data_IF_699049319948
#
_entry.id   IF_699049319948
#
_cell.length_a   1.000
_cell.length_b   1.000
_cell.length_c   1.000
_cell.angle_alpha   90.00
_cell.angle_beta   90.00
_cell.angle_gamma   90.00
#
_symmetry.space_group_name_H-M   'P 1'
#
loop_
_entity.id
_entity.type
_entity.pdbx_description
1 polymer ?
#
# COMPACT_ATOMS: atom_id res chain seq x y z
N UNK A 1 -25.39 5.88 21.74
CA UNK A 1 -24.25 6.49 20.73
C UNK A 1 -23.40 6.39 21.97
N UNK A 2 -21.99 6.30 21.77
CA UNK A 2 -21.08 7.15 22.44
C UNK A 2 -20.71 8.59 21.90
N UNK A 3 -20.16 8.99 23.18
CA UNK A 3 -19.58 10.27 23.15
C UNK A 3 -18.53 10.00 22.11
N UNK A 4 -18.00 10.83 20.84
CA UNK A 4 -17.29 10.98 20.29
C UNK A 4 -16.01 12.20 21.30
N UNK A 5 -14.89 11.56 21.35
CA UNK A 5 -13.76 12.67 21.77
C UNK A 5 -13.65 13.64 20.53
N UNK A 6 -13.38 14.87 20.32
CA UNK A 6 -13.22 15.60 19.43
C UNK A 6 -11.85 15.77 18.72
N UNK A 7 -10.67 15.33 20.03
CA UNK A 7 -9.58 15.44 19.74
C UNK A 7 -9.16 14.32 20.35
N UNK A 8 -8.48 13.18 19.77
CA UNK A 8 -8.02 11.75 20.27
C UNK A 8 -6.42 12.64 21.13
N UNK A 9 -6.37 12.01 22.17
CA UNK A 9 -5.53 12.01 22.25
C UNK A 9 -3.73 10.76 22.49
N UNK A 10 -3.70 10.17 21.68
CA UNK A 10 -2.75 9.82 21.06
C UNK A 10 -2.13 10.04 20.42
N UNK A 11 -1.07 9.70 20.09
CA UNK A 11 0.26 9.83 19.24
C UNK A 11 0.21 9.59 17.97
N UNK A 12 -0.04 10.56 17.18
CA UNK A 12 0.09 10.41 15.29
C UNK A 12 1.61 10.35 14.94
N UNK A 13 1.69 8.94 14.14
CA UNK A 13 2.28 7.76 14.04
C UNK A 13 2.86 8.68 12.26
N UNK A 14 1.86 8.46 11.72
CA UNK A 14 2.16 9.25 10.28
C UNK A 14 0.78 9.61 9.44
N UNK A 15 0.60 9.83 8.34
CA UNK A 15 -0.08 10.75 7.62
C UNK A 15 0.07 10.17 6.68
N UNK A 16 -1.11 10.35 5.62
CA UNK A 16 -0.62 10.40 4.09
C UNK A 16 -1.70 9.36 3.29
N UNK A 17 -1.19 8.86 2.48
CA UNK A 17 -1.85 8.32 1.49
C UNK A 17 -0.98 6.81 0.80
N UNK A 18 -1.92 5.28 1.35
CA UNK A 18 -1.27 4.16 0.78
C UNK A 18 -2.20 3.23 -0.03
N UNK A 19 -2.41 3.43 -0.68
CA UNK A 19 -3.50 2.73 -1.87
C UNK A 19 -2.28 1.25 -2.22
N UNK A 20 -3.03 -0.11 -2.35
CA UNK A 20 -3.15 -1.47 -2.94
C UNK A 20 -3.45 -1.89 -3.95
N UNK A 21 -2.37 -2.76 -4.46
CA UNK A 21 -3.04 -3.69 -5.47
C UNK A 21 -2.58 -5.02 -5.55
N UNK A 22 -3.41 -5.97 -4.83
CA UNK A 22 -3.16 -7.26 -4.69
C UNK A 22 -3.71 -8.20 -5.75
N UNK A 23 -3.13 -9.18 -6.57
CA UNK A 23 -3.27 -9.30 -7.82
C UNK A 23 -3.55 -11.01 -7.45
N UNK A 24 -4.08 -11.90 -8.00
CA UNK A 24 -4.10 -13.35 -8.23
C UNK A 24 -4.30 -13.94 -9.43
N UNK A 25 -3.93 -14.63 -10.04
CA UNK A 25 -4.07 -15.45 -11.51
C UNK A 25 -4.94 -16.93 -11.05
N UNK A 26 -4.95 -17.56 -9.97
CA UNK A 26 -6.08 -17.99 -9.09
C UNK A 26 -6.47 -17.66 -8.00
N UNK A 27 -8.09 -17.43 -8.22
CA UNK A 27 -8.52 -16.91 -7.40
C UNK A 27 -8.45 -17.58 -6.16
N UNK A 28 -8.27 -18.93 -5.51
CA UNK A 28 -8.40 -19.91 -4.84
C UNK A 28 -6.69 -19.90 -4.39
N UNK A 29 -5.93 -19.50 -5.14
CA UNK A 29 -4.08 -19.70 -4.95
C UNK A 29 -3.70 -18.69 -3.82
N UNK A 30 -2.65 -18.23 -3.64
CA UNK A 30 -2.18 -17.50 -3.30
C UNK A 30 -2.00 -16.05 -3.91
N UNK A 31 -1.06 -15.06 -3.39
CA UNK A 31 -1.19 -13.65 -3.93
C UNK A 31 0.18 -13.70 -5.27
N UNK A 32 -0.61 -13.64 -6.76
CA UNK A 32 0.58 -13.41 -7.51
C UNK A 32 1.38 -12.36 -7.38
N UNK A 33 0.93 -11.32 -7.75
CA UNK A 33 1.85 -10.24 -7.06
C UNK A 33 0.91 -9.30 -5.99
N UNK A 34 2.07 -8.16 -5.73
CA UNK A 34 1.82 -7.22 -4.51
C UNK A 34 2.25 -6.20 -4.78
N UNK A 35 1.51 -4.78 -4.44
CA UNK A 35 1.86 -3.84 -4.65
C UNK A 35 1.61 -2.78 -3.88
N UNK A 36 2.27 -2.24 -2.76
CA UNK A 36 1.71 -0.90 -1.98
C UNK A 36 2.35 0.20 -2.21
N UNK A 37 1.72 1.51 -2.31
CA UNK A 37 2.32 2.47 -2.67
C UNK A 37 1.98 3.64 -1.39
N UNK A 38 2.94 4.24 -1.15
CA UNK A 38 2.96 5.42 0.08
C UNK A 38 3.09 6.40 -0.58
N UNK A 39 2.45 7.87 -0.07
CA UNK A 39 2.86 9.18 -0.14
C UNK A 39 2.62 9.89 1.41
N UNK A 40 3.67 9.94 2.19
CA UNK A 40 3.44 10.33 3.42
C UNK A 40 3.94 11.97 3.43
N UNK A 41 2.71 12.58 4.07
CA UNK A 41 2.83 13.81 4.53
C UNK A 41 3.08 14.17 5.67
N UNK A 42 2.97 13.21 7.05
CA UNK A 42 3.87 13.41 8.21
C UNK A 42 4.27 12.11 8.22
N UNK A 43 5.32 12.16 9.09
CA UNK A 43 6.21 10.93 10.10
C UNK A 43 7.12 11.78 11.03
N UNK A 44 7.50 10.57 11.81
CA UNK A 44 8.71 11.04 12.53
C UNK A 44 10.21 11.15 12.39
N UNK A 45 10.02 10.45 10.32
CA UNK A 45 11.08 10.27 9.37
C UNK A 45 11.03 11.74 8.62
N UNK A 46 9.87 12.13 8.51
CA UNK A 46 9.61 13.23 7.45
C UNK A 46 8.62 12.73 6.60
N UNK A 47 8.63 13.13 5.72
CA UNK A 47 7.71 13.11 4.11
C UNK A 47 8.20 12.11 3.10
N UNK A 48 7.62 11.63 2.07
CA UNK A 48 8.21 10.63 1.73
C UNK A 48 7.60 9.89 0.47
N UNK A 49 7.97 9.14 -0.71
CA UNK A 49 7.01 8.13 -1.90
C UNK A 49 7.99 6.88 -1.38
N UNK A 50 6.93 6.15 -1.20
CA UNK A 50 7.30 4.60 -1.15
C UNK A 50 6.52 3.78 -2.46
N UNK A 51 7.49 3.44 -3.12
CA UNK A 51 6.43 2.37 -4.26
C UNK A 51 7.01 0.77 -4.22
N UNK A 52 6.69 0.04 -2.83
CA UNK A 52 6.53 -1.71 -3.05
C UNK A 52 6.02 -2.58 -4.00
N UNK A 53 6.95 -3.02 -4.83
CA UNK A 53 6.26 -3.87 -5.62
C UNK A 53 7.17 -5.32 -5.28
N UNK A 54 6.23 -6.87 -5.59
CA UNK A 54 6.58 -7.65 -5.57
C UNK A 54 5.52 -8.90 -6.37
N UNK A 55 6.64 -8.43 -7.74
CA UNK A 55 6.35 -9.57 -8.89
C UNK A 55 6.00 -11.44 -8.54
N UNK A 56 7.13 -11.44 -7.56
CA UNK A 56 7.31 -12.82 -6.80
C UNK A 56 6.76 -12.53 -5.56
N UNK A 57 5.96 -12.64 -4.87
CA UNK A 57 6.02 -12.60 -3.54
C UNK A 57 6.64 -13.34 -2.30
N UNK A 58 7.13 -14.87 -2.70
CA UNK A 58 7.59 -15.58 -2.22
C UNK A 58 8.96 -16.11 -2.75
N UNK A 59 9.30 -15.54 -3.25
CA UNK A 59 11.04 -15.28 -3.67
C UNK A 59 12.04 -14.20 -3.23
N UNK A 60 12.99 -14.63 -2.51
CA UNK A 60 13.89 -13.27 -2.40
C UNK A 60 14.50 -12.76 -3.11
N UNK A 61 14.75 -13.30 -4.70
CA UNK A 61 15.08 -12.32 -5.95
C UNK A 61 14.73 -10.85 -6.08
N UNK A 62 15.83 -10.31 -6.13
CA UNK A 62 15.50 -8.82 -6.34
C UNK A 62 15.79 -8.53 -7.46
N UNK A 63 15.24 -7.10 -7.98
CA UNK A 63 15.60 -6.44 -9.20
C UNK A 63 17.42 -6.46 -9.22
N UNK A 64 17.45 -6.87 -10.69
CA UNK A 64 17.02 -6.90 -11.86
C UNK A 64 16.62 -8.30 -12.20
N UNK A 65 17.19 -9.37 -11.34
CA UNK A 65 16.64 -10.86 -11.54
C UNK A 65 15.18 -11.08 -11.73
N UNK A 66 14.55 -10.60 -10.79
CA UNK A 66 12.98 -10.41 -10.38
C UNK A 66 12.23 -9.01 -10.02
N UNK A 67 11.37 -8.88 -10.47
CA UNK A 67 10.72 -7.42 -10.12
C UNK A 67 9.66 -7.53 -8.87
N UNK A 68 11.05 -7.70 -7.95
CA UNK A 68 10.84 -7.83 -6.33
C UNK A 68 11.44 -6.03 -5.95
N UNK A 69 11.07 -5.27 -5.98
CA UNK A 69 11.62 -3.50 -5.49
C UNK A 69 10.87 -2.64 -4.58
N UNK A 70 11.68 -1.52 -4.41
CA UNK A 70 11.22 -0.85 -3.61
C UNK A 70 11.64 0.70 -4.08
N UNK A 71 11.30 1.36 -4.86
CA UNK A 71 11.61 2.51 -4.75
C UNK A 71 11.15 3.60 -4.30
N UNK A 72 12.27 4.41 -3.41
CA UNK A 72 11.89 5.61 -2.61
C UNK A 72 12.42 6.83 -2.83
N UNK A 73 12.22 7.79 -2.31
CA UNK A 73 12.78 9.04 -1.76
C UNK A 73 13.39 9.34 0.00
N UNK A 74 13.12 8.71 0.53
CA UNK A 74 13.25 8.65 1.59
C UNK A 74 13.41 7.11 2.27
N UNK A 75 14.65 7.06 2.72
CA UNK A 75 14.93 5.54 3.24
C UNK A 75 14.93 4.96 4.39
N UNK A 76 14.87 6.39 5.23
CA UNK A 76 14.26 6.23 6.44
C UNK A 76 12.96 6.11 6.72
N UNK A 77 12.40 6.81 6.08
CA UNK A 77 10.89 6.24 6.70
C UNK A 77 10.41 5.13 5.91
N UNK A 78 11.02 4.41 5.01
CA UNK A 78 10.48 3.42 4.00
C UNK A 78 11.05 2.47 5.32
N UNK A 79 12.44 2.46 5.99
CA UNK A 79 12.63 1.31 7.30
C UNK A 79 11.83 1.10 8.21
N UNK A 80 11.04 2.50 8.72
CA UNK A 80 9.81 2.59 9.45
C UNK A 80 8.69 1.83 9.13
N UNK A 81 8.29 1.99 8.19
CA UNK A 81 7.15 1.42 6.82
C UNK A 81 7.20 0.22 7.21
N UNK A 82 8.54 -0.31 6.47
CA UNK A 82 8.53 -1.76 6.16
C UNK A 82 8.48 -2.38 7.81
N UNK A 83 9.36 -1.84 8.86
CA UNK A 83 9.50 -2.61 10.47
C UNK A 83 7.94 -2.34 10.76
N UNK A 84 7.56 -1.42 10.89
CA UNK A 84 6.57 -1.05 11.89
C UNK A 84 5.22 -1.27 11.26
N UNK A 85 4.41 -0.78 10.05
CA UNK A 85 3.60 -1.28 9.39
C UNK A 85 3.49 -2.40 8.16
N UNK A 86 3.80 -2.50 7.05
CA UNK A 86 3.98 -3.45 6.25
C UNK A 86 4.12 -4.56 6.62
N UNK A 87 5.08 -4.88 7.75
CA UNK A 87 5.48 -6.46 7.73
C UNK A 87 4.46 -6.84 8.92
N UNK A 88 3.69 -6.28 9.25
CA UNK A 88 2.14 -6.48 9.68
C UNK A 88 0.91 -6.74 8.76
N UNK A 89 0.68 -6.28 8.05
CA UNK A 89 -0.65 -6.51 6.92
C UNK A 89 -0.35 -7.61 6.50
N UNK A 90 -1.57 -8.39 6.41
CA UNK A 90 -1.70 -9.29 6.08
C UNK A 90 -1.00 -10.17 4.88
N UNK A 91 -1.31 -9.35 4.06
CA UNK A 91 -0.80 -9.85 2.61
C UNK A 91 0.78 -9.82 2.59
N UNK A 92 1.71 -9.02 3.09
CA UNK A 92 2.74 -8.82 3.18
C UNK A 92 3.68 -9.91 3.83
N UNK A 93 3.00 -10.14 5.36
CA UNK A 93 3.81 -10.69 6.24
C UNK A 93 4.57 -12.30 5.95
N UNK A 94 5.81 -12.54 6.21
CA UNK A 94 5.87 -13.39 6.09
C UNK A 94 6.69 -13.90 4.17
N UNK A 95 5.95 -12.99 3.20
CA UNK A 95 6.74 -13.07 2.11
C UNK A 95 8.32 -12.63 2.01
N UNK A 96 9.11 -13.54 1.36
CA UNK A 96 10.09 -13.85 1.03
C UNK A 96 10.53 -12.49 0.43
N UNK A 97 9.82 -12.27 -0.83
CA UNK A 97 10.06 -10.89 -1.39
C UNK A 97 10.55 -9.28 -1.16
N UNK A 98 9.62 -9.51 0.22
CA UNK A 98 9.85 -8.13 1.21
C UNK A 98 11.68 -8.13 1.97
N UNK A 99 11.87 -9.39 2.35
CA UNK A 99 13.27 -9.20 2.68
C UNK A 99 14.44 -9.39 1.52
N UNK A 100 14.17 -9.68 -0.10
CA UNK A 100 15.04 -9.93 -0.77
C UNK A 100 15.22 -8.69 -2.02
N UNK A 101 13.49 -8.04 -1.84
CA UNK A 101 13.42 -6.94 -2.90
C UNK A 101 14.86 -5.80 -3.03
N UNK A 102 15.07 -5.37 -4.08
CA UNK A 102 16.11 -4.17 -4.18
C UNK A 102 15.33 -2.82 -4.46
N UNK A 103 16.30 -2.12 -3.02
CA UNK A 103 15.87 -0.65 -2.91
C UNK A 103 16.47 0.14 -3.77
N UNK A 104 15.63 1.13 -4.43
CA UNK A 104 15.64 1.95 -5.63
C UNK A 104 15.89 3.36 -5.09
N UNK A 105 16.97 4.35 -5.61
CA UNK A 105 16.56 5.39 -5.43
C UNK A 105 15.70 5.83 -6.48
N UNK A 106 14.71 6.92 -5.84
CA UNK A 106 13.83 7.48 -6.83
C UNK A 106 14.28 8.70 -7.56
N UNK A 107 13.95 8.32 -8.68
CA UNK A 107 14.20 9.49 -9.68
C UNK A 107 13.42 10.55 -10.34
N UNK A 108 12.20 9.93 -10.27
CA UNK A 108 10.82 10.77 -10.59
C UNK A 108 9.57 10.08 -10.39
N UNK A 109 8.68 10.76 -9.73
CA UNK A 109 7.29 10.78 -9.58
C UNK A 109 6.36 10.91 -10.49
N UNK A 110 5.16 11.07 -11.13
CA UNK A 110 4.16 11.63 -11.40
C UNK A 110 2.78 10.99 -10.98
N UNK A 111 1.75 11.45 -10.99
CA UNK A 111 0.38 10.83 -10.70
C UNK A 111 -0.37 11.55 -11.63
N UNK A 112 -1.63 10.59 -12.24
CA UNK A 112 -2.60 10.85 -13.17
C UNK A 112 -4.17 10.31 -12.90
N UNK A 113 -4.81 11.07 -13.48
CA UNK A 113 -6.35 10.28 -13.19
C UNK A 113 -6.78 11.76 -12.27
N UNK A 114 -8.22 11.06 -12.19
CA UNK A 114 -9.00 11.97 -11.43
C UNK A 114 -9.41 11.50 -10.09
N UNK A 115 -9.09 10.25 -9.61
CA UNK A 115 -9.51 9.12 -8.67
C UNK A 115 -11.25 9.05 -8.70
N UNK A 116 -12.16 9.31 -9.63
CA UNK A 116 -13.49 8.88 -10.23
C UNK A 116 -13.44 7.70 -10.78
N UNK A 117 -12.92 7.85 -12.01
CA UNK A 117 -12.64 6.62 -12.93
C UNK A 117 -11.30 6.11 -12.94
N UNK A 118 -10.51 6.63 -12.98
CA UNK A 118 -8.83 5.84 -13.30
C UNK A 118 -8.02 6.84 -12.37
N UNK A 119 -6.75 6.30 -10.96
CA UNK A 119 -6.02 6.50 -10.72
C UNK A 119 -4.72 5.85 -11.22
N UNK A 120 -3.43 6.82 -11.11
CA UNK A 120 -2.39 6.35 -11.31
C UNK A 120 -0.94 6.93 -11.08
N UNK A 121 -0.66 5.70 -10.39
CA UNK A 121 1.00 6.18 -9.60
C UNK A 121 1.94 5.32 -10.15
N UNK A 122 2.92 6.49 -10.94
CA UNK A 122 4.30 6.28 -11.67
C UNK A 122 5.98 6.76 -11.19
N UNK A 123 6.70 5.51 -10.61
CA UNK A 123 7.65 5.79 -10.21
C UNK A 123 8.70 5.61 -11.02
N UNK A 124 10.15 6.37 -11.33
CA UNK A 124 10.79 5.68 -12.25
C UNK A 124 12.28 5.65 -10.92
N UNK A 125 13.67 4.85 -11.52
CA UNK A 125 14.17 4.64 -10.83
C UNK A 125 15.52 4.72 -11.95
N UNK A 126 16.84 4.13 -11.57
CA UNK A 126 17.90 3.31 -12.49
C UNK A 126 17.30 2.51 -13.51
N UNK A 127 17.39 2.48 -14.74
CA UNK A 127 17.08 0.95 -15.62
C UNK A 127 15.83 0.71 -15.11
N UNK A 128 14.42 1.76 -14.46
CA UNK A 128 13.35 1.08 -14.11
C UNK A 128 12.36 2.29 -14.21
N UNK A 129 11.05 1.99 -14.73
CA UNK A 129 9.96 2.88 -14.58
C UNK A 129 9.01 1.84 -13.88
N UNK A 130 8.47 2.66 -13.10
CA UNK A 130 6.27 1.37 -12.27
C UNK A 130 5.32 1.96 -12.80
N UNK A 131 4.37 1.81 -13.16
CA UNK A 131 3.07 2.29 -12.72
C UNK A 131 1.95 1.61 -12.27
N UNK A 132 1.35 2.08 -11.15
CA UNK A 132 0.35 1.47 -10.45
C UNK A 132 -0.83 2.04 -11.33
N UNK A 133 -2.04 1.25 -11.48
CA UNK A 133 -2.98 2.00 -12.11
C UNK A 133 -4.54 1.11 -11.52
N UNK A 134 -5.39 1.95 -11.00
CA UNK A 134 -6.30 1.80 -10.32
C UNK A 134 -7.54 1.97 -11.22
N UNK A 135 -8.66 1.44 -11.47
CA UNK A 135 -9.82 1.55 -12.76
C UNK A 135 -11.10 1.16 -11.92
N UNK A 136 -12.15 1.90 -12.41
CA UNK A 136 -13.90 1.64 -11.87
C UNK A 136 -13.94 1.81 -10.61
N UNK A 137 -13.29 2.99 -9.92
CA UNK A 137 -13.17 3.10 -8.53
C UNK A 137 -14.58 3.32 -8.06
N UNK A 138 -15.16 3.08 -7.18
CA UNK A 138 -16.41 2.39 -6.34
C UNK A 138 -16.35 4.30 -5.79
N UNK A 139 -17.66 3.96 -4.69
CA UNK A 139 -18.17 5.26 -4.46
C UNK A 139 -17.26 5.34 -2.93
N UNK A 140 -16.29 6.22 -2.46
CA UNK A 140 -15.67 6.64 -0.89
C UNK A 140 -16.29 6.61 0.06
N UNK A 141 -15.52 6.05 1.23
CA UNK A 141 -16.16 5.85 2.34
C UNK A 141 -15.45 5.69 3.47
N UNK A 142 -15.95 6.06 4.35
CA UNK A 142 -14.81 6.67 5.79
C UNK A 142 -14.40 5.07 6.32
N UNK A 143 -13.04 4.77 7.10
CA UNK A 143 -12.79 3.73 7.73
C UNK A 143 -12.46 4.53 8.61
N UNK A 144 -12.64 3.59 10.33
CA UNK A 144 -12.76 4.01 11.60
C UNK A 144 -11.92 2.79 12.39
N UNK A 145 -10.24 2.17 12.53
CA UNK A 145 -10.43 1.41 13.79
C UNK A 145 -9.88 1.64 14.49
N UNK A 146 -10.16 0.64 16.04
CA UNK A 146 -9.45 0.34 17.20
C UNK A 146 -7.92 -0.55 16.68
N UNK A 147 -7.10 -0.86 17.73
CA UNK A 147 -5.81 -1.34 18.01
C UNK A 147 -6.71 -3.07 17.66
N UNK A 148 -7.82 -3.94 17.91
CA UNK A 148 -8.43 -4.57 17.96
C UNK A 148 -8.34 -4.99 16.64
N UNK A 149 -8.83 -4.03 15.94
CA UNK A 149 -9.27 -4.61 13.92
C UNK A 149 -8.31 -3.76 13.39
N UNK A 150 -7.15 -3.46 13.55
CA UNK A 150 -5.94 -2.84 12.87
C UNK A 150 -4.59 -3.74 12.60
N UNK A 151 -4.41 -4.32 11.52
CA UNK A 151 -3.23 -4.77 10.82
C UNK A 151 -2.16 -4.61 12.11
N UNK A 152 -1.62 -3.99 12.78
CA UNK A 152 -0.64 -3.66 13.72
C UNK A 152 -0.96 -3.96 15.01
N UNK A 153 -2.37 -4.56 15.48
CA UNK A 153 -2.61 -4.38 16.93
C UNK A 153 -2.45 -3.48 17.75
N UNK A 154 -2.14 -2.38 17.14
CA UNK A 154 -1.43 -1.55 18.22
C UNK A 154 -1.99 0.01 18.20
N UNK A 155 -2.57 0.50 16.78
CA UNK A 155 -3.26 1.78 16.62
C UNK A 155 -4.45 1.95 15.87
N UNK A 156 -4.59 2.79 16.19
CA UNK A 156 -6.10 3.18 15.59
C UNK A 156 -5.60 4.11 14.21
N UNK A 157 -6.97 3.56 13.38
CA UNK A 157 -6.29 4.09 11.84
C UNK A 157 -7.75 4.60 11.53
N UNK A 158 -7.53 5.85 10.94
CA UNK A 158 -8.89 6.85 10.15
C UNK A 158 -8.34 7.24 8.79
N UNK A 159 -9.29 6.28 7.66
CA UNK A 159 -8.92 6.87 6.30
C UNK A 159 -10.44 6.93 5.54
N UNK A 160 -9.89 7.19 4.18
CA UNK A 160 -10.84 7.26 3.25
C UNK A 160 -10.69 6.26 1.94
N UNK A 161 -11.36 5.17 2.02
CA UNK A 161 -11.24 4.12 0.97
C UNK A 161 -12.04 4.19 0.05
N UNK A 162 -11.39 4.09 -1.29
CA UNK A 162 -12.30 3.84 -2.96
C UNK A 162 -11.87 2.15 -2.83
N UNK A 163 -12.81 1.40 -3.64
CA UNK A 163 -12.76 0.12 -4.12
C UNK A 163 -12.18 0.03 -5.32
N UNK A 164 -11.20 -0.56 -6.23
CA UNK A 164 -11.09 -0.41 -7.36
C UNK A 164 -11.74 -1.86 -8.05
N UNK A 165 -12.60 -1.74 -9.12
CA UNK A 165 -13.21 -2.76 -9.92
C UNK A 165 -12.16 -3.85 -10.26
N UNK A 166 -11.26 -3.02 -10.65
CA UNK A 166 -10.18 -3.24 -11.52
C UNK A 166 -8.39 -2.58 -12.05
N UNK A 167 -7.46 -3.54 -11.77
CA UNK A 167 -6.08 -2.70 -11.39
C UNK A 167 -5.11 -3.18 -12.14
N UNK A 168 -3.75 -2.46 -12.64
CA UNK A 168 -2.56 -3.49 -12.64
C UNK A 168 -1.24 -2.64 -12.13
N UNK A 169 -0.48 -3.62 -12.15
CA UNK A 169 0.85 -3.39 -12.05
C UNK A 169 1.85 -3.52 -13.18
N UNK A 170 2.49 -2.71 -13.39
CA UNK A 170 3.36 -2.73 -14.65
C UNK A 170 5.14 -2.36 -14.25
N UNK A 171 6.11 -2.83 -15.22
CA UNK A 171 7.36 -2.47 -14.98
C UNK A 171 7.97 -2.65 -16.05
N UNK A 172 8.84 -1.30 -16.52
CA UNK A 172 8.82 -0.89 -17.87
C UNK A 172 8.07 -1.16 -19.19
N UNK A 173 6.59 -1.29 -18.68
CA UNK A 173 5.52 -1.56 -19.80
C UNK A 173 4.85 -2.72 -19.93
N UNK A 174 5.80 -3.58 -19.39
CA UNK A 174 5.05 -4.55 -18.83
C UNK A 174 4.32 -5.10 -17.67
N UNK A 175 2.90 -5.55 -18.05
CA UNK A 175 2.10 -5.28 -16.66
C UNK A 175 2.45 -6.85 -16.07
N UNK A 176 2.47 -6.94 -14.82
CA UNK A 176 2.23 -8.37 -13.92
C UNK A 176 1.18 -9.19 -14.14
N UNK A 177 0.91 -10.63 -14.44
CA UNK A 177 0.05 -11.47 -14.15
C UNK A 177 -0.94 -11.44 -13.08
N UNK A 178 -2.11 -11.61 -13.16
CA UNK A 178 -2.70 -11.97 -12.24
C UNK A 178 -3.99 -11.17 -12.21
N UNK A 179 -5.44 -10.81 -11.97
CA UNK A 179 -6.71 -9.90 -11.64
C UNK A 179 -6.87 -9.80 -10.19
N UNK A 180 -7.35 -8.40 -9.97
CA UNK A 180 -8.52 -8.20 -9.26
C UNK A 180 -9.77 -9.17 -8.58
N UNK A 181 -9.20 -9.53 -7.32
CA UNK A 181 -10.66 -10.69 -6.68
C UNK A 181 -11.41 -10.04 -5.57
N UNK A 182 -11.80 -10.52 -4.82
CA UNK A 182 -12.42 -10.15 -3.69
C UNK A 182 -11.18 -10.32 -2.38
N UNK A 183 -11.66 -9.94 -1.06
CA UNK A 183 -10.93 -10.22 -0.05
C UNK A 183 -11.81 -9.94 1.65
N UNK A 184 -11.97 -10.44 2.38
CA UNK A 184 -12.42 -10.05 3.68
C UNK A 184 -11.62 -9.14 3.86
N UNK A 185 -11.87 -7.79 4.43
CA UNK A 185 -11.32 -6.61 5.27
C UNK A 185 -12.60 -5.65 5.89
N UNK A 186 -11.94 -5.21 6.82
CA UNK A 186 -13.00 -4.76 8.04
C UNK A 186 -14.35 -5.35 7.85
N UNK A 187 -14.10 -6.63 8.30
CA UNK A 187 -15.30 -7.83 8.53
C UNK A 187 -16.27 -7.62 7.08
N UNK A 188 -15.93 -7.22 5.97
CA UNK A 188 -16.72 -6.80 4.90
C UNK A 188 -15.83 -7.84 3.41
N UNK A 189 -16.47 -8.03 2.60
CA UNK A 189 -16.11 -8.45 1.19
C UNK A 189 -15.87 -6.55 0.23
N UNK A 190 -14.20 -7.04 0.47
CA UNK A 190 -13.63 -5.68 -0.03
C UNK A 190 -12.84 -6.17 -1.74
N UNK A 191 -12.74 -5.25 -2.61
CA UNK A 191 -11.86 -5.42 -3.22
C UNK A 191 -10.17 -5.96 -3.11
N UNK A 192 -9.57 -6.35 -3.24
CA UNK A 192 -8.15 -6.61 -3.66
C UNK A 192 -6.86 -5.54 -4.21
N UNK A 193 -8.07 -4.16 -4.74
CA UNK A 193 -7.43 -3.26 -5.11
C UNK A 193 -7.77 -2.34 -4.29
N UNK A 194 -7.52 -1.15 -3.93
CA UNK A 194 -8.31 0.32 -2.95
C UNK A 194 -6.96 1.22 -3.23
N UNK A 195 -7.86 2.25 -3.09
CA UNK A 195 -6.94 3.89 -2.68
C UNK A 195 -7.51 3.99 -1.43
N UNK A 196 -6.71 4.27 -0.30
CA UNK A 196 -6.65 4.61 0.77
C UNK A 196 -5.94 5.84 0.89
N UNK A 197 -6.95 7.33 1.62
CA UNK A 197 -6.76 8.24 1.34
C UNK A 197 -6.53 9.00 2.93
N UNK A 198 -6.05 10.45 2.97
CA UNK A 198 -5.58 10.77 3.55
C UNK A 198 -5.74 9.81 5.55
N UNK A 199 -5.43 8.48 5.01
CA UNK A 199 -4.75 7.88 6.52
C UNK A 199 -3.93 8.47 7.45
N UNK A 200 -4.63 8.38 8.72
CA UNK A 200 -3.96 8.60 10.06
C UNK A 200 -3.78 7.44 10.63
N UNK A 201 -2.44 7.30 11.01
CA UNK A 201 -2.07 6.13 12.27
C UNK A 201 -1.66 6.64 13.16
N UNK A 202 -2.92 6.38 14.65
CA UNK A 202 -2.45 6.90 16.15
C UNK A 202 -2.25 5.89 16.72
N UNK A 203 -0.61 5.90 17.36
CA UNK A 203 -0.98 5.40 18.85
C UNK A 203 -1.60 6.51 19.96
N UNK A 204 -2.62 5.02 20.55
CA UNK A 204 -3.31 5.23 21.45
C UNK A 204 -2.37 5.62 23.01
N UNK A 205 -3.27 6.53 23.76
CA UNK A 205 -2.30 6.70 25.15
C UNK A 205 -2.65 5.58 25.48
N UNK A 206 -1.35 4.95 26.44
CA UNK A 206 -1.95 3.69 27.71
C UNK A 206 -2.36 4.38 28.98
#
# INVERSE_FOLDING_TARGET
MTDRIPVNPGTVEWCGDNPGIYLKQDPEGDWSSLAVYFRVTLSPHGRGHIMLLLEQPDSAAGFPDANNLCITDNDALTDYLLDDFIRYFPTFRGRAGIDGMSRLPMKSRRCEGDMKSVYRELMSADGVECCLEWRRLGEPFAVEVTPKDCATGAHDMYSVFFEAGDASISVNGVSFDGRVTDRLFFGQTMSTAFLAVSETWVRPRS
#
